data_IF_452695690758
#
_entry.id   IF_452695690758
#
_cell.length_a   1.000
_cell.length_b   1.000
_cell.length_c   1.000
_cell.angle_alpha   90.00
_cell.angle_beta   90.00
_cell.angle_gamma   90.00
#
_symmetry.space_group_name_H-M   'P 1'
#
loop_
_entity.id
_entity.type
_entity.pdbx_description
1 polymer ?
#
# COMPACT_ATOMS: atom_id res chain seq x y z
N UNK A 1 -27.52 15.80 5.78
CA UNK A 1 -26.85 16.78 5.73
C UNK A 1 -25.93 17.24 4.14
N UNK A 2 -26.43 18.41 3.47
CA UNK A 2 -26.49 18.65 2.00
C UNK A 2 -24.86 19.01 1.71
N UNK A 3 -24.34 17.71 1.55
CA UNK A 3 -22.69 18.03 0.79
C UNK A 3 -22.84 18.42 -0.46
N UNK A 4 -22.14 19.78 -0.12
CA UNK A 4 -21.91 20.80 -1.19
C UNK A 4 -21.07 20.96 -2.33
N UNK A 5 -20.09 19.61 -1.99
CA UNK A 5 -19.07 18.74 -2.57
C UNK A 5 -19.70 18.48 -4.30
N UNK A 6 -18.44 18.94 -5.26
CA UNK A 6 -19.19 18.29 -6.61
C UNK A 6 -18.89 16.94 -6.77
N UNK A 7 -20.00 15.99 -7.62
CA UNK A 7 -20.06 14.82 -7.40
C UNK A 7 -18.29 13.86 -7.71
N UNK A 8 -17.70 14.65 -8.75
CA UNK A 8 -16.75 14.22 -9.50
C UNK A 8 -15.44 14.12 -8.39
N UNK A 9 -15.60 15.39 -7.66
CA UNK A 9 -14.38 15.25 -6.55
C UNK A 9 -14.90 14.31 -5.49
N UNK A 10 -15.79 14.13 -4.99
CA UNK A 10 -16.04 13.30 -3.99
C UNK A 10 -15.25 11.42 -4.30
N UNK A 11 -16.18 11.06 -5.97
CA UNK A 11 -15.72 10.00 -6.44
C UNK A 11 -14.33 9.79 -6.72
N UNK A 12 -13.52 10.62 -6.66
CA UNK A 12 -12.12 11.29 -6.80
C UNK A 12 -11.25 10.53 -5.37
N UNK A 13 -11.94 11.24 -4.42
CA UNK A 13 -11.51 11.39 -3.04
C UNK A 13 -11.57 9.34 -2.62
N UNK A 14 -13.07 9.20 -2.74
CA UNK A 14 -13.36 7.98 -2.76
C UNK A 14 -12.47 6.43 -2.92
N UNK A 15 -12.12 7.09 -4.27
CA UNK A 15 -10.69 6.13 -5.42
C UNK A 15 -9.85 5.89 -4.36
N UNK A 16 -9.37 7.08 -4.32
CA UNK A 16 -8.01 7.82 -3.77
C UNK A 16 -8.09 6.92 -2.50
N UNK A 17 -9.31 7.45 -1.64
CA UNK A 17 -8.92 6.43 -0.51
C UNK A 17 -8.84 4.88 -0.53
N UNK A 18 -9.46 3.97 -1.32
CA UNK A 18 -9.92 2.92 -1.45
C UNK A 18 -8.29 1.93 -1.97
N UNK A 19 -7.73 2.94 -2.57
CA UNK A 19 -6.25 2.52 -3.16
C UNK A 19 -5.44 2.69 -1.62
N UNK A 20 -5.74 3.82 -0.78
CA UNK A 20 -4.70 3.91 -0.02
C UNK A 20 -4.97 2.93 1.40
N UNK A 21 -6.26 2.80 1.76
CA UNK A 21 -7.03 1.62 2.38
C UNK A 21 -6.30 0.02 1.82
N UNK A 22 -6.52 -0.25 0.86
CA UNK A 22 -5.37 -1.21 -0.11
C UNK A 22 -4.47 -1.78 0.30
N UNK A 23 -3.42 -0.66 0.49
CA UNK A 23 -2.23 -0.65 -0.10
C UNK A 23 -1.43 -0.56 1.72
N UNK A 24 -2.52 -0.30 2.59
CA UNK A 24 -2.49 -0.20 3.99
C UNK A 24 -2.48 -1.72 4.93
N UNK A 25 -3.58 -2.03 4.14
CA UNK A 25 -4.39 -3.85 4.17
C UNK A 25 -2.77 -4.71 3.80
N UNK A 26 -2.23 -4.61 2.74
CA UNK A 26 -1.18 -5.42 2.45
C UNK A 26 0.31 -4.99 3.01
N UNK A 27 0.76 -4.02 4.01
CA UNK A 27 1.74 -3.79 4.04
C UNK A 27 0.91 -4.39 5.86
N UNK A 28 -0.04 -4.43 6.38
CA UNK A 28 -0.32 -5.21 7.07
C UNK A 28 -0.18 -6.88 6.91
N UNK A 29 -1.01 -7.24 5.96
CA UNK A 29 -1.00 -8.75 5.72
C UNK A 29 0.34 -8.89 5.56
N UNK A 30 1.26 -8.47 4.59
CA UNK A 30 2.33 -8.78 4.14
C UNK A 30 3.79 -8.58 4.77
N UNK A 31 3.69 -7.40 5.41
CA UNK A 31 4.74 -6.86 6.13
C UNK A 31 4.59 -6.72 7.66
N UNK A 32 3.67 -7.40 8.43
CA UNK A 32 3.03 -7.09 9.80
C UNK A 32 3.82 -5.66 10.10
N UNK A 33 3.06 -4.17 9.45
CA UNK A 33 3.67 -3.25 9.82
C UNK A 33 3.24 -2.54 11.44
N UNK A 34 2.57 -3.37 11.71
CA UNK A 34 1.49 -3.48 13.41
C UNK A 34 2.50 -3.47 14.25
N UNK A 35 3.67 -4.29 13.93
CA UNK A 35 4.57 -4.90 15.78
C UNK A 35 5.61 -4.72 15.16
N UNK A 36 5.69 -3.77 14.94
CA UNK A 36 7.88 -2.97 14.31
C UNK A 36 8.04 -2.88 16.49
N UNK A 37 9.05 -4.14 16.44
CA UNK A 37 9.58 -3.61 17.74
C UNK A 37 10.71 -3.17 17.49
N UNK A 38 10.98 -1.58 17.62
CA UNK A 38 12.25 -0.84 17.63
C UNK A 38 12.72 -0.53 19.05
N UNK A 39 13.80 -0.21 19.30
CA UNK A 39 14.11 0.45 20.33
C UNK A 39 14.55 2.03 19.98
N UNK A 40 15.31 2.27 19.02
CA UNK A 40 15.71 3.40 18.70
C UNK A 40 14.56 3.89 16.98
N UNK A 41 15.19 5.16 17.37
CA UNK A 41 14.32 5.70 15.96
C UNK A 41 14.64 5.32 14.47
N UNK A 42 16.22 4.85 14.31
CA UNK A 42 17.11 4.82 13.56
C UNK A 42 16.68 3.21 13.11
N UNK A 43 16.26 2.49 13.77
CA UNK A 43 15.94 1.17 13.47
C UNK A 43 14.52 0.66 12.87
N UNK A 44 13.84 1.91 13.61
CA UNK A 44 12.35 2.29 13.07
C UNK A 44 12.34 2.89 11.77
N UNK A 45 13.11 3.26 11.28
CA UNK A 45 12.77 4.15 9.52
C UNK A 45 13.61 3.13 8.99
N UNK A 46 14.85 2.34 9.00
CA UNK A 46 15.35 1.59 7.95
C UNK A 46 14.38 0.54 8.00
N UNK A 47 13.49 -0.24 9.43
CA UNK A 47 12.55 -0.99 9.17
C UNK A 47 11.53 -0.52 7.94
N UNK A 48 11.05 0.54 8.31
CA UNK A 48 10.13 0.78 7.76
C UNK A 48 10.11 1.08 6.45
N UNK A 49 11.33 1.70 5.72
CA UNK A 49 12.15 1.88 4.52
C UNK A 49 12.26 0.58 3.60
N UNK A 50 12.60 -0.16 4.50
CA UNK A 50 12.91 -1.75 3.92
C UNK A 50 11.25 -2.84 3.30
N UNK A 51 10.40 -2.10 4.40
CA UNK A 51 8.98 -2.74 4.05
C UNK A 51 8.50 -1.76 2.85
N UNK A 52 8.58 -0.34 3.19
CA UNK A 52 7.75 0.06 1.66
C UNK A 52 8.75 -0.22 0.89
N UNK A 53 9.97 -0.07 0.59
CA UNK A 53 10.69 -1.09 -0.51
C UNK A 53 10.31 -2.33 -1.07
N UNK A 54 10.05 -3.05 -0.66
CA UNK A 54 9.33 -4.55 -0.66
C UNK A 54 8.26 -4.78 -1.50
N UNK A 55 7.26 -3.78 -1.11
CA UNK A 55 6.39 -3.28 -1.63
C UNK A 55 6.01 -2.67 -2.82
N UNK A 56 6.95 -1.59 -3.04
CA UNK A 56 7.45 -0.85 -4.23
C UNK A 56 8.02 -2.21 -5.34
N UNK A 57 9.45 -2.75 -4.84
CA UNK A 57 9.34 -3.69 -6.00
C UNK A 57 8.21 -4.65 -6.13
N UNK A 58 7.70 -5.45 -5.58
CA UNK A 58 6.56 -6.45 -5.70
C UNK A 58 5.48 -5.89 -6.88
N UNK A 59 5.26 -4.34 -6.63
CA UNK A 59 4.35 -3.53 -7.65
C UNK A 59 4.73 -3.42 -8.56
N UNK A 60 6.11 -3.61 -8.69
CA UNK A 60 7.00 -2.95 -10.14
C UNK A 60 7.38 -4.41 -10.97
N UNK A 61 7.24 -5.38 -10.45
CA UNK A 61 7.29 -6.84 -11.01
C UNK A 61 5.74 -7.06 -11.62
N UNK A 62 5.04 -7.09 -10.50
CA UNK A 62 3.50 -6.89 -10.78
C UNK A 62 3.05 -6.08 -12.07
N UNK A 63 3.76 -4.97 -12.78
CA UNK A 63 3.43 -4.09 -13.75
C UNK A 63 4.71 -5.21 -14.89
N UNK A 64 5.84 -5.23 -14.96
CA UNK A 64 6.55 -6.33 -15.79
C UNK A 64 6.06 -7.25 -16.35
N UNK A 65 5.03 -7.88 -15.16
CA UNK A 65 4.60 -9.18 -16.04
C UNK A 65 2.61 -9.12 -16.53
N UNK A 66 2.37 -7.40 -17.04
CA UNK A 66 1.05 -7.05 -17.00
C UNK A 66 0.26 -7.17 -16.52
N UNK A 67 0.60 -7.40 -14.54
CA UNK A 67 -0.70 -8.04 -13.47
C UNK A 67 -0.37 -6.49 -13.08
N UNK A 68 -2.42 -6.11 -12.30
CA UNK A 68 -2.55 -5.31 -11.82
C UNK A 68 -1.69 -5.08 -10.41
N UNK A 69 -1.09 -3.94 -10.26
CA UNK A 69 -0.02 -3.75 -9.71
C UNK A 69 -0.92 -3.23 -8.03
N UNK A 70 -2.27 -2.91 -8.25
CA UNK A 70 -2.90 -3.48 -6.63
C UNK A 70 -2.78 -4.93 -6.33
N UNK A 71 -2.43 -6.04 -7.08
CA UNK A 71 -2.37 -7.16 -6.84
C UNK A 71 -0.86 -7.52 -6.04
N UNK A 72 -0.53 -7.68 -4.48
CA UNK A 72 0.30 -7.97 -4.48
C UNK A 72 0.43 -9.89 -4.50
N UNK A 73 -0.43 -10.20 -4.28
CA UNK A 73 -0.23 -12.14 -4.59
C UNK A 73 -0.06 -12.41 -6.43
N UNK A 74 0.05 -11.56 -6.98
CA UNK A 74 0.47 -11.58 -8.37
C UNK A 74 1.75 -12.09 -8.88
N UNK A 75 2.45 -11.73 -7.68
CA UNK A 75 4.12 -12.21 -7.81
C UNK A 75 4.04 -13.29 -7.52
N UNK A 76 3.57 -14.18 -6.82
CA UNK A 76 3.99 -15.62 -6.11
C UNK A 76 3.08 -16.95 -6.56
N UNK A 77 2.16 -16.20 -8.00
CA UNK A 77 1.94 -17.31 -8.99
C UNK A 77 2.42 -17.22 -10.21
N UNK A 78 3.93 -17.39 -9.66
CA UNK A 78 5.07 -18.01 -10.94
C UNK A 78 4.75 -19.17 -11.00
#
# INVERSE_FOLDING_TARGET
MKDSRPKWAVKLLMNVRRRVETTIGQLVKYFDIEHVNCRDLWHLTSRMGRKMLGLTIGAYLNLEFDKDAIIFEGMLAV
#
